data_IF_235962049294
#
_entry.id   IF_235962049294
#
_cell.length_a   1.000
_cell.length_b   1.000
_cell.length_c   1.000
_cell.angle_alpha   90.00
_cell.angle_beta   90.00
_cell.angle_gamma   90.00
#
_symmetry.space_group_name_H-M   'P 1'
#
loop_
_entity.id
_entity.type
_entity.pdbx_description
1 polymer ?
#
# COMPACT_ATOMS: atom_id res chain seq x y z
N UNK A 1 28.11 22.16 -25.87
CA UNK A 1 27.02 21.93 -26.22
C UNK A 1 25.95 20.93 -27.06
N UNK A 2 26.79 19.80 -27.79
CA UNK A 2 25.95 18.86 -28.80
C UNK A 2 26.37 17.88 -28.22
N UNK A 3 26.81 17.38 -27.01
CA UNK A 3 26.67 16.18 -26.76
C UNK A 3 25.74 15.74 -25.33
N UNK A 4 24.87 16.48 -25.28
CA UNK A 4 23.44 16.87 -24.09
C UNK A 4 22.89 16.28 -24.70
N UNK A 5 22.49 17.04 -25.85
CA UNK A 5 21.70 16.76 -26.54
C UNK A 5 21.12 15.26 -27.46
N UNK A 6 22.21 15.10 -27.74
CA UNK A 6 22.71 13.69 -28.06
C UNK A 6 22.11 12.42 -27.61
N UNK A 7 22.46 12.25 -26.22
CA UNK A 7 21.62 11.52 -25.13
C UNK A 7 20.18 11.74 -24.77
N UNK A 8 19.75 13.17 -25.57
CA UNK A 8 18.14 13.11 -25.29
C UNK A 8 17.54 12.38 -26.64
N UNK A 9 18.12 12.98 -27.75
CA UNK A 9 17.44 11.76 -28.62
C UNK A 9 17.73 10.48 -29.00
N UNK A 10 19.05 10.07 -28.26
CA UNK A 10 18.86 8.83 -28.22
C UNK A 10 18.18 7.68 -26.85
N UNK A 11 18.00 8.67 -26.05
CA UNK A 11 16.69 8.08 -24.86
C UNK A 11 15.53 8.24 -25.34
N UNK A 12 14.99 9.26 -26.15
CA UNK A 12 13.68 9.59 -26.87
C UNK A 12 13.00 8.27 -28.04
N UNK A 13 14.47 8.08 -28.69
CA UNK A 13 14.80 6.82 -29.54
C UNK A 13 14.36 5.59 -29.45
N UNK A 14 15.14 4.67 -27.57
CA UNK A 14 14.81 3.85 -27.04
C UNK A 14 13.69 3.97 -26.60
N UNK A 15 12.73 4.64 -26.23
CA UNK A 15 11.08 5.12 -25.90
C UNK A 15 10.93 4.62 -26.86
N UNK A 16 10.66 5.34 -28.15
CA UNK A 16 9.71 4.81 -29.19
C UNK A 16 10.17 3.17 -29.85
N UNK A 17 11.54 2.87 -29.99
CA UNK A 17 11.62 1.52 -30.16
C UNK A 17 11.36 0.52 -28.99
N UNK A 18 10.75 0.82 -27.80
CA UNK A 18 9.67 -0.05 -27.08
C UNK A 18 8.21 -0.66 -27.56
N UNK A 19 7.97 0.37 -28.01
CA UNK A 19 6.47 1.01 -28.26
C UNK A 19 6.39 -0.17 -29.86
N UNK A 20 7.36 -0.48 -30.61
CA UNK A 20 6.62 -1.31 -31.87
C UNK A 20 6.18 -2.88 -31.08
N UNK A 21 7.18 -3.19 -30.24
CA UNK A 21 6.81 -4.71 -30.29
C UNK A 21 5.60 -5.00 -28.69
N UNK A 22 5.33 -4.04 -27.76
CA UNK A 22 4.24 -3.68 -26.93
C UNK A 22 2.71 -4.22 -27.15
N UNK A 23 2.65 -5.56 -27.92
CA UNK A 23 1.19 -5.22 -28.87
C UNK A 23 0.50 -5.92 -26.96
N UNK A 24 0.01 -5.14 -26.48
CA UNK A 24 -0.93 -5.43 -25.29
C UNK A 24 -0.51 -6.31 -24.05
N UNK A 25 0.75 -5.92 -23.50
CA UNK A 25 1.84 -6.40 -22.85
C UNK A 25 1.67 -5.52 -21.63
N UNK A 26 1.18 -4.45 -21.58
CA UNK A 26 1.36 -3.18 -20.36
C UNK A 26 -0.43 -3.77 -19.80
N UNK A 27 -0.94 -3.62 -18.57
CA UNK A 27 -1.91 -3.09 -18.33
C UNK A 27 -1.94 -2.25 -16.86
N UNK A 28 -2.54 -1.48 -16.96
CA UNK A 28 -2.33 -0.17 -15.97
C UNK A 28 -4.16 -0.60 -15.49
N UNK A 29 -4.19 -0.45 -14.06
CA UNK A 29 -5.30 -1.21 -13.17
C UNK A 29 -5.66 -0.13 -12.30
N UNK A 30 -6.25 1.35 -12.50
CA UNK A 30 -6.37 2.02 -11.30
C UNK A 30 -8.12 1.29 -10.12
N UNK A 31 -7.99 1.65 -9.39
CA UNK A 31 -8.60 0.54 -8.06
C UNK A 31 -9.23 1.99 -7.03
N UNK A 32 -10.27 1.41 -6.27
CA UNK A 32 -10.69 1.75 -5.26
C UNK A 32 -11.30 0.62 -4.44
N UNK A 33 -10.84 0.76 -3.12
CA UNK A 33 -11.96 -0.15 -2.50
C UNK A 33 -11.59 0.08 -0.75
N UNK A 34 -11.78 -0.87 0.41
CA UNK A 34 -11.79 -1.03 1.58
C UNK A 34 -10.50 -1.56 2.25
N UNK A 35 -9.73 -0.80 3.20
CA UNK A 35 -8.60 -1.68 3.67
C UNK A 35 -9.31 -1.30 5.17
N UNK A 36 -9.18 -2.93 5.93
CA UNK A 36 -9.50 -2.81 7.15
C UNK A 36 -7.58 -3.02 7.94
N UNK A 37 -7.89 -3.08 9.18
CA UNK A 37 -6.23 -2.41 9.83
C UNK A 37 -6.32 -3.43 11.37
N UNK A 38 -5.80 -3.04 11.44
CA UNK A 38 -5.12 -4.01 12.53
C UNK A 38 -4.79 -3.09 13.82
N UNK A 39 -4.38 -3.69 15.31
CA UNK A 39 -4.10 -2.77 16.80
C UNK A 39 -2.70 -3.40 16.90
N UNK A 40 -2.39 -2.26 17.61
CA UNK A 40 -1.04 -2.85 17.96
C UNK A 40 -1.55 -2.30 19.51
N UNK A 41 -0.59 -3.47 20.26
CA UNK A 41 -0.83 -3.47 21.84
C UNK A 41 0.49 -2.19 21.95
N UNK A 42 0.27 -1.26 23.34
CA UNK A 42 1.33 -0.20 23.77
C UNK A 42 1.83 -0.99 24.61
N UNK A 43 3.08 -0.58 24.90
CA UNK A 43 3.93 -1.18 25.91
C UNK A 43 4.46 0.12 27.10
N UNK A 44 4.48 1.28 26.36
CA UNK A 44 4.79 2.19 27.25
C UNK A 44 4.53 3.81 26.35
N UNK A 45 3.68 4.68 27.11
CA UNK A 45 3.42 5.96 26.97
C UNK A 45 3.51 6.68 27.82
N UNK A 46 4.64 7.49 27.19
CA UNK A 46 5.23 8.71 28.52
C UNK A 46 5.37 9.99 27.18
N UNK A 47 4.47 11.11 27.20
CA UNK A 47 4.32 12.82 27.11
C UNK A 47 5.78 13.39 27.32
N UNK A 48 5.82 13.54 26.30
CA UNK A 48 7.48 14.69 26.94
C UNK A 48 7.15 15.70 27.91
N UNK A 49 6.32 15.92 28.60
CA UNK A 49 6.09 16.88 30.02
C UNK A 49 7.08 15.22 31.26
N UNK A 50 6.67 14.35 30.95
CA UNK A 50 6.73 13.06 32.12
C UNK A 50 5.17 12.33 31.91
N UNK A 51 4.23 12.71 31.81
CA UNK A 51 2.77 12.38 32.65
C UNK A 51 3.03 11.12 31.62
N UNK A 52 2.47 10.24 31.90
CA UNK A 52 2.28 8.46 31.95
C UNK A 52 0.67 8.43 31.47
N UNK A 53 0.27 8.16 30.21
CA UNK A 53 -0.78 8.03 30.14
C UNK A 53 -1.45 6.72 29.78
N UNK A 54 -2.10 6.45 30.27
CA UNK A 54 -2.86 5.06 30.59
C UNK A 54 -3.34 4.33 29.18
N UNK A 55 -2.49 4.09 28.14
CA UNK A 55 -2.68 3.10 27.04
C UNK A 55 -2.49 2.36 26.86
N UNK A 56 -3.27 1.36 26.70
CA UNK A 56 -3.11 -0.26 26.10
C UNK A 56 -2.99 -0.73 24.48
N UNK A 57 -3.69 -0.15 24.15
CA UNK A 57 -3.92 -0.74 22.56
C UNK A 57 -3.97 1.14 21.43
N UNK A 58 -3.36 0.74 20.52
CA UNK A 58 -3.11 1.87 19.75
C UNK A 58 -3.95 1.03 17.94
N UNK A 59 -5.03 1.27 17.30
CA UNK A 59 -5.67 0.88 16.78
C UNK A 59 -5.85 1.78 15.40
N UNK A 60 -5.46 1.28 14.63
CA UNK A 60 -5.26 1.78 13.00
C UNK A 60 -6.89 1.99 12.80
N UNK A 61 -7.39 2.96 12.22
CA UNK A 61 -9.12 2.66 12.05
C UNK A 61 -8.68 1.96 10.30
N UNK A 62 -10.20 1.54 10.30
CA UNK A 62 -10.54 0.98 8.56
C UNK A 62 -10.85 2.28 8.19
N UNK A 63 -10.82 2.29 6.45
CA UNK A 63 -10.58 4.02 5.22
C UNK A 63 -10.83 2.81 4.27
N UNK A 64 -10.71 3.95 3.31
CA UNK A 64 -11.06 3.46 2.10
C UNK A 64 -9.43 3.94 1.04
N UNK A 65 -9.48 3.07 0.30
CA UNK A 65 -8.38 3.05 -0.72
C UNK A 65 -8.73 3.12 -1.82
N UNK A 66 -7.19 3.87 -2.34
CA UNK A 66 -7.24 4.28 -3.76
C UNK A 66 -5.87 4.10 -4.23
N UNK A 67 -5.64 3.83 -5.62
CA UNK A 67 -4.34 3.10 -6.29
C UNK A 67 -4.25 3.08 -7.27
N UNK A 68 -3.58 2.51 -8.25
CA UNK A 68 -3.07 1.16 -9.16
C UNK A 68 -2.53 0.44 -9.18
N UNK A 69 -2.50 -0.56 -10.25
CA UNK A 69 -1.40 -1.42 -10.15
C UNK A 69 -1.22 -1.13 -11.57
N UNK A 70 -0.04 -1.33 -11.36
CA UNK A 70 1.18 -1.66 -13.18
C UNK A 70 1.28 -3.57 -13.70
N UNK A 71 0.75 -3.71 -14.33
CA UNK A 71 1.13 -4.96 -14.47
C UNK A 71 2.09 -5.57 -16.13
N UNK A 72 2.94 -6.37 -16.28
CA UNK A 72 3.27 -6.60 -17.28
C UNK A 72 3.18 -8.43 -18.07
N UNK A 73 2.39 -8.61 -18.80
CA UNK A 73 2.42 -9.87 -19.76
C UNK A 73 4.01 -10.26 -19.41
N UNK A 74 4.38 -11.11 -18.83
CA UNK A 74 6.14 -11.48 -19.15
C UNK A 74 5.53 -13.05 -20.11
N UNK A 75 4.68 -13.59 -19.22
CA UNK A 75 3.84 -15.21 -19.86
C UNK A 75 2.84 -14.89 -20.13
N UNK A 76 1.79 -16.10 -20.13
CA UNK A 76 0.57 -16.39 -20.60
C UNK A 76 0.35 -16.42 -18.93
N UNK A 77 1.19 -17.07 -17.89
CA UNK A 77 0.87 -16.95 -16.79
C UNK A 77 1.15 -16.16 -15.47
N UNK A 78 2.38 -15.12 -15.87
CA UNK A 78 3.54 -14.68 -15.04
C UNK A 78 3.26 -13.10 -15.63
N UNK A 79 2.89 -12.48 -14.92
CA UNK A 79 3.18 -11.31 -14.51
C UNK A 79 3.22 -10.51 -13.21
N UNK A 80 4.40 -9.70 -13.32
CA UNK A 80 5.34 -8.41 -12.93
C UNK A 80 4.49 -7.53 -12.61
N UNK A 81 4.07 -6.97 -11.20
CA UNK A 81 2.82 -6.33 -10.80
C UNK A 81 3.84 -5.62 -9.99
N UNK A 82 3.77 -3.91 -9.99
CA UNK A 82 3.67 -2.70 -9.27
C UNK A 82 2.20 -2.41 -9.24
N UNK A 83 2.72 -2.02 -7.52
CA UNK A 83 1.57 -1.74 -6.76
C UNK A 83 1.49 -0.32 -6.01
N UNK A 84 0.72 0.53 -6.44
CA UNK A 84 0.57 1.57 -5.26
C UNK A 84 -0.56 2.07 -4.65
N UNK A 85 -0.45 2.13 -3.49
CA UNK A 85 -1.94 2.01 -2.99
C UNK A 85 -1.88 3.37 -1.58
N UNK A 86 -2.82 4.29 -2.09
CA UNK A 86 -2.69 5.12 -0.50
C UNK A 86 -4.41 5.22 0.13
N UNK A 87 -3.98 5.24 1.40
CA UNK A 87 -5.49 5.25 2.12
C UNK A 87 -5.01 6.00 3.12
N UNK A 88 -6.43 6.79 3.48
CA UNK A 88 -6.66 8.11 4.44
C UNK A 88 -7.03 7.51 5.59
N UNK A 89 -6.38 7.50 6.43
CA UNK A 89 -6.76 6.62 7.77
C UNK A 89 -6.53 7.75 9.47
N UNK A 90 -7.11 7.22 10.59
CA UNK A 90 -6.85 7.77 11.55
C UNK A 90 -6.24 7.04 12.58
N UNK A 91 -5.38 6.96 14.07
CA UNK A 91 -5.16 6.27 14.74
C UNK A 91 -6.11 6.65 16.12
N UNK A 92 -6.62 5.70 16.40
CA UNK A 92 -7.59 5.23 18.40
C UNK A 92 -6.53 5.28 18.80
N UNK A 93 -6.98 5.43 20.12
CA UNK A 93 -5.78 5.05 21.27
C UNK A 93 -7.25 4.32 22.16
N UNK A 94 -6.64 3.62 23.02
CA UNK A 94 -7.31 2.98 23.95
C UNK A 94 -7.19 3.48 25.37
N UNK A 95 -7.89 4.33 25.93
CA UNK A 95 -8.23 4.25 27.63
C UNK A 95 -7.91 3.51 28.16
N UNK A 96 -6.69 2.98 29.46
CA UNK A 96 -6.79 2.06 30.15
C UNK A 96 -7.64 2.55 31.25
N UNK A 97 -8.03 3.97 31.76
CA UNK A 97 -9.50 4.31 32.71
C UNK A 97 -10.74 4.41 32.11
N UNK A 98 -10.69 4.36 30.81
CA UNK A 98 -12.28 4.31 30.74
C UNK A 98 -12.76 3.27 29.91
N UNK A 99 -11.75 2.50 29.00
CA UNK A 99 -12.11 1.53 28.21
C UNK A 99 -12.28 1.79 26.97
N UNK A 100 -12.80 3.24 26.55
CA UNK A 100 -13.13 3.63 25.34
C UNK A 100 -12.05 4.25 24.37
N UNK A 101 -12.03 4.20 23.08
CA UNK A 101 -11.39 4.31 22.35
C UNK A 101 -11.70 5.96 21.81
N UNK A 102 -10.58 6.79 21.69
CA UNK A 102 -10.68 8.31 21.45
C UNK A 102 -9.52 8.73 20.14
N UNK A 103 -9.98 9.05 19.02
CA UNK A 103 -9.38 9.58 18.10
C UNK A 103 -7.86 10.34 18.22
N UNK A 104 -6.84 9.98 18.04
CA UNK A 104 -5.10 10.52 18.50
C UNK A 104 -5.10 11.58 17.08
N UNK A 105 -4.60 10.49 15.87
CA UNK A 105 -4.08 11.89 14.94
C UNK A 105 -4.69 11.12 13.68
N UNK A 106 -4.43 11.82 12.48
CA UNK A 106 -4.74 11.72 11.09
C UNK A 106 -3.51 11.17 10.31
N UNK A 107 -3.61 9.98 9.78
CA UNK A 107 -2.16 9.74 8.80
C UNK A 107 -2.22 9.35 7.82
N UNK A 108 -1.79 9.35 6.75
CA UNK A 108 -1.67 9.09 5.25
C UNK A 108 -1.04 7.83 4.83
N UNK A 109 -1.07 6.84 4.27
CA UNK A 109 -0.45 5.60 4.82
C UNK A 109 -0.01 5.41 3.05
N UNK A 110 1.04 5.75 2.24
CA UNK A 110 1.20 5.02 1.02
C UNK A 110 1.91 3.56 0.95
N UNK A 111 1.51 2.62 0.29
CA UNK A 111 2.07 1.44 0.03
C UNK A 111 2.71 1.15 -1.40
N UNK A 112 3.58 0.74 -1.82
CA UNK A 112 4.67 0.80 -2.75
C UNK A 112 5.27 -0.80 -2.71
N UNK A 113 4.46 -1.37 -3.49
CA UNK A 113 4.91 -3.05 -3.77
C UNK A 113 5.35 -3.41 -4.64
N UNK A 114 6.01 -4.20 -5.29
CA UNK A 114 6.83 -5.01 -6.09
C UNK A 114 6.88 -6.14 -6.10
N UNK A 115 6.26 -7.46 -7.02
CA UNK A 115 5.98 -8.37 -7.07
C UNK A 115 5.64 -9.43 -8.25
N UNK A 116 4.72 -10.47 -8.71
CA UNK A 116 3.75 -10.83 -9.02
C UNK A 116 2.77 -11.54 -8.99
N UNK A 117 2.23 -11.72 -10.30
CA UNK A 117 0.62 -12.38 -10.39
C UNK A 117 0.94 -13.95 -10.98
N UNK A 118 0.32 -14.64 -10.35
CA UNK A 118 0.22 -16.15 -11.09
C UNK A 118 -1.05 -16.24 -11.66
N UNK A 119 -1.37 -16.20 -13.00
CA UNK A 119 -2.57 -16.50 -13.31
C UNK A 119 -2.43 -17.88 -13.67
N UNK A 120 -4.31 -18.42 -13.41
CA UNK A 120 -4.16 -20.30 -13.06
C UNK A 120 -5.11 -20.43 -14.28
N UNK A 121 -5.69 -19.58 -15.08
CA UNK A 121 -6.17 -19.28 -16.90
C UNK A 121 -5.48 -18.89 -17.70
N UNK A 122 -4.82 -19.64 -19.22
CA UNK A 122 -3.83 -18.70 -20.08
C UNK A 122 -5.24 -17.76 -20.48
N UNK A 123 -4.38 -17.09 -21.34
CA UNK A 123 -5.03 -15.91 -22.41
C UNK A 123 -6.39 -15.77 -23.13
N UNK A 124 -6.56 -17.32 -23.35
CA UNK A 124 -8.08 -17.75 -23.98
C UNK A 124 -9.16 -17.46 -23.38
N UNK A 125 -9.15 -17.56 -21.88
CA UNK A 125 -10.20 -16.98 -21.24
C UNK A 125 -10.29 -15.93 -20.82
N UNK A 126 -11.56 -15.32 -20.50
CA UNK A 126 -12.16 -13.74 -20.31
C UNK A 126 -12.22 -13.87 -18.43
N UNK A 127 -12.45 -14.76 -17.16
CA UNK A 127 -11.86 -15.29 -16.33
C UNK A 127 -11.00 -15.25 -16.02
N UNK A 128 -10.20 -14.92 -15.26
CA UNK A 128 -8.37 -15.16 -14.81
C UNK A 128 -8.18 -15.25 -13.06
N UNK A 129 -8.36 -16.25 -12.60
CA UNK A 129 -7.95 -15.65 -11.38
C UNK A 129 -6.75 -15.97 -11.15
N UNK A 130 -6.23 -15.60 -10.36
CA UNK A 130 -4.58 -15.44 -9.77
C UNK A 130 -4.44 -15.63 -8.36
N UNK A 131 -3.37 -15.74 -8.05
CA UNK A 131 -2.64 -15.52 -6.93
C UNK A 131 -1.41 -14.76 -7.04
N UNK A 132 -1.20 -13.82 -5.86
CA UNK A 132 -0.14 -12.51 -6.14
C UNK A 132 0.43 -12.70 -5.04
N UNK A 133 1.90 -12.05 -4.93
CA UNK A 133 2.51 -12.41 -3.70
C UNK A 133 3.50 -10.77 -3.70
N UNK A 134 3.76 -9.69 -2.72
CA UNK A 134 4.43 -8.84 -3.37
C UNK A 134 5.89 -8.79 -2.03
N UNK A 135 6.28 -7.80 -2.47
CA UNK A 135 7.30 -7.35 -1.29
C UNK A 135 7.71 -5.62 -1.36
N UNK A 136 7.65 -4.66 -0.35
CA UNK A 136 7.68 -3.04 -0.86
C UNK A 136 7.77 -2.51 0.54
N UNK A 137 7.46 -1.61 0.49
CA UNK A 137 7.62 -0.61 1.85
C UNK A 137 6.25 0.39 2.21
N UNK A 138 6.29 0.57 3.20
CA UNK A 138 4.72 1.18 3.25
C UNK A 138 5.12 2.69 4.35
N UNK A 139 4.60 3.64 3.66
CA UNK A 139 5.03 5.20 4.22
C UNK A 139 4.25 5.98 5.07
N UNK A 140 4.41 6.05 5.95
CA UNK A 140 3.11 6.42 6.95
C UNK A 140 3.45 7.75 7.09
N UNK A 141 2.74 8.61 6.65
CA UNK A 141 2.60 10.41 6.79
C UNK A 141 1.54 10.79 7.98
N UNK A 142 2.01 10.84 9.32
CA UNK A 142 1.28 11.42 10.53
C UNK A 142 0.87 12.73 10.13
N UNK A 143 0.15 13.79 10.41
CA UNK A 143 -0.20 14.97 10.95
C UNK A 143 -0.23 15.04 11.91
N UNK A 144 -0.27 16.68 12.95
CA UNK A 144 0.69 17.04 13.61
C UNK A 144 1.96 16.87 14.41
N UNK A 145 2.77 16.86 13.26
CA UNK A 145 4.41 17.29 13.77
C UNK A 145 5.02 16.03 13.84
N UNK A 146 4.29 14.78 13.98
CA UNK A 146 4.90 13.48 13.93
C UNK A 146 5.75 13.06 12.89
N UNK A 147 7.04 12.79 12.97
CA UNK A 147 7.83 12.42 11.77
C UNK A 147 7.46 10.94 11.09
N UNK A 148 7.66 11.37 9.84
CA UNK A 148 6.98 9.86 8.87
C UNK A 148 7.88 9.25 8.97
N UNK A 149 7.27 8.28 8.92
CA UNK A 149 7.75 6.47 8.75
C UNK A 149 7.66 6.02 7.35
N UNK A 150 8.62 4.57 7.05
CA UNK A 150 8.85 4.38 6.20
C UNK A 150 9.51 2.96 6.81
N UNK A 151 8.36 1.81 6.53
CA UNK A 151 8.40 0.39 7.05
C UNK A 151 8.23 -0.58 6.30
N UNK A 152 9.51 -1.43 6.06
CA UNK A 152 8.95 -2.84 5.53
C UNK A 152 8.08 -3.77 5.47
N UNK A 153 7.21 -4.13 3.93
CA UNK A 153 5.62 -4.53 4.06
C UNK A 153 5.92 -5.39 2.84
N UNK A 154 4.89 -6.64 3.16
CA UNK A 154 4.76 -7.13 2.20
C UNK A 154 3.81 -7.85 1.98
N UNK A 155 3.33 -8.72 1.02
CA UNK A 155 1.59 -8.62 0.61
C UNK A 155 1.78 -10.61 0.21
N UNK A 156 0.42 -10.73 0.53
CA UNK A 156 0.06 -12.08 -0.32
C UNK A 156 -1.28 -12.01 -0.31
N UNK A 157 -1.75 -12.76 -1.54
CA UNK A 157 -3.00 -12.29 -2.09
C UNK A 157 -3.65 -12.75 -3.10
N UNK A 158 -4.67 -12.65 -3.78
CA UNK A 158 -4.90 -13.20 -5.33
C UNK A 158 -6.51 -11.94 -5.42
N UNK A 159 -7.39 -12.88 -6.51
CA UNK A 159 -8.07 -11.97 -6.99
C UNK A 159 -8.50 -12.70 -8.32
N UNK A 160 -9.20 -12.28 -9.46
CA UNK A 160 -9.82 -12.64 -10.80
C UNK A 160 -9.93 -10.89 -11.34
N UNK A 161 -9.35 -11.11 -12.76
CA UNK A 161 -9.20 -10.61 -13.96
C UNK A 161 -10.29 -10.90 -14.86
N UNK A 162 -11.23 -9.84 -15.29
CA UNK A 162 -12.44 -9.97 -16.19
C UNK A 162 -12.04 -9.28 -17.35
N UNK A 163 -11.99 -9.84 -18.28
CA UNK A 163 -11.40 -9.39 -19.70
C UNK A 163 -13.20 -8.84 -20.59
N UNK A 164 -13.53 -7.46 -20.65
CA UNK A 164 -14.54 -7.74 -21.52
C UNK A 164 -14.15 -7.46 -23.21
N UNK A 165 -13.18 -7.06 -23.07
CA UNK A 165 -12.63 -6.80 -24.78
C UNK A 165 -11.01 -7.03 -24.93
N UNK A 166 -10.24 -6.64 -25.76
CA UNK A 166 -8.86 -6.77 -25.67
C UNK A 166 -8.14 -5.55 -24.97
N UNK A 167 -8.40 -4.76 -24.56
CA UNK A 167 -8.11 -3.07 -23.46
C UNK A 167 -8.66 -3.15 -22.86
N UNK A 168 -10.41 -3.33 -22.46
CA UNK A 168 -10.63 -3.11 -21.08
C UNK A 168 -11.42 -4.61 -20.41
N UNK A 169 -10.95 -4.44 -19.21
CA UNK A 169 -11.54 -5.41 -18.42
C UNK A 169 -11.64 -5.13 -17.05
N UNK A 170 -12.05 -5.74 -16.10
CA UNK A 170 -12.22 -5.59 -14.51
C UNK A 170 -11.60 -6.35 -13.42
N UNK A 171 -11.16 -5.54 -12.67
CA UNK A 171 -10.26 -6.29 -11.71
C UNK A 171 -10.69 -6.40 -9.87
N UNK A 172 -10.70 -7.45 -9.61
CA UNK A 172 -10.82 -7.86 -8.29
C UNK A 172 -10.23 -8.54 -7.41
N UNK A 173 -9.65 -7.90 -6.61
CA UNK A 173 -8.49 -8.03 -5.51
C UNK A 173 -8.52 -8.18 -4.08
N UNK A 174 -7.94 -9.00 -3.72
CA UNK A 174 -7.81 -9.16 -1.75
C UNK A 174 -6.39 -9.12 -1.53
N UNK A 175 -6.50 -8.91 -0.57
CA UNK A 175 -4.68 -9.01 -0.12
C UNK A 175 -4.89 -8.63 1.45
N UNK A 176 -3.97 -9.38 1.81
CA UNK A 176 -3.12 -9.25 3.52
C UNK A 176 -2.08 -8.58 3.31
N UNK A 177 -1.80 -7.63 4.23
CA UNK A 177 -0.65 -6.63 3.84
C UNK A 177 -0.30 -6.32 5.43
N UNK A 178 1.14 -7.34 5.86
CA UNK A 178 1.62 -7.00 6.97
C UNK A 178 2.47 -6.00 6.51
N UNK A 179 2.75 -5.17 7.46
CA UNK A 179 3.86 -4.09 7.63
C UNK A 179 5.19 -4.40 8.87
N UNK A 180 5.94 -4.57 8.70
CA UNK A 180 7.02 -4.59 9.53
C UNK A 180 7.22 -3.49 10.50
N UNK A 181 6.78 -3.64 12.04
CA UNK A 181 6.74 -2.16 12.35
C UNK A 181 8.02 -2.23 13.32
N UNK A 182 9.31 -1.57 13.06
CA UNK A 182 10.72 -1.47 13.50
C UNK A 182 10.71 -0.90 15.16
N UNK A 183 11.12 -1.55 16.00
CA UNK A 183 11.44 -1.60 17.29
C UNK A 183 12.35 -0.06 17.57
N UNK A 184 12.43 0.70 16.47
CA UNK A 184 12.72 2.28 16.89
C UNK A 184 11.54 2.94 17.42
N UNK A 185 11.79 3.61 18.79
CA UNK A 185 10.66 4.23 19.36
C UNK A 185 10.16 5.30 18.53
N UNK A 186 9.00 5.49 17.91
CA UNK A 186 8.34 6.87 17.52
C UNK A 186 8.03 7.71 18.18
N UNK A 187 8.67 9.03 18.00
CA UNK A 187 7.44 10.11 18.82
C UNK A 187 6.56 10.59 18.11
N UNK A 188 5.54 10.62 18.85
CA UNK A 188 4.55 11.32 18.33
C UNK A 188 3.56 12.54 19.11
N UNK A 189 3.10 13.68 18.61
CA UNK A 189 3.04 14.50 18.73
C UNK A 189 1.59 15.07 18.84
N UNK A 190 0.88 15.13 20.31
CA UNK A 190 -0.26 15.98 20.15
C UNK A 190 -0.46 17.43 20.78
N UNK A 191 -1.32 18.38 19.54
CA UNK A 191 -1.08 19.72 20.52
C UNK A 191 -1.85 19.86 21.90
N UNK A 192 -2.71 18.71 21.85
CA UNK A 192 -3.59 19.04 23.53
C UNK A 192 -2.36 18.29 24.32
N UNK A 193 -2.39 17.08 24.10
CA UNK A 193 -1.56 15.76 25.15
C UNK A 193 -0.02 15.73 25.09
N UNK A 194 0.33 16.89 24.11
CA UNK A 194 2.27 16.71 23.73
C UNK A 194 2.64 15.45 23.17
N UNK A 195 4.10 15.35 23.12
CA UNK A 195 4.99 14.57 22.38
C UNK A 195 5.12 12.96 23.23
N UNK A 196 4.86 12.24 22.59
CA UNK A 196 4.74 10.71 23.28
C UNK A 196 5.44 9.45 22.51
N UNK A 197 6.55 8.71 22.84
CA UNK A 197 7.27 7.48 22.73
C UNK A 197 6.37 6.64 22.26
N UNK A 198 6.57 6.13 21.21
CA UNK A 198 5.24 4.20 21.00
C UNK A 198 6.57 3.32 20.66
N UNK A 199 6.83 2.15 21.21
CA UNK A 199 7.83 1.46 20.85
C UNK A 199 6.45 0.54 20.55
N UNK A 200 6.93 0.35 18.75
CA UNK A 200 6.06 -1.10 18.14
C UNK A 200 7.24 -1.67 17.79
N UNK A 201 6.82 -3.02 18.23
CA UNK A 201 7.76 -4.14 18.17
C UNK A 201 6.53 -5.21 17.48
N UNK A 202 5.69 -4.63 16.76
CA UNK A 202 4.79 -6.12 16.28
C UNK A 202 4.86 -5.87 14.64
N UNK A 203 3.91 -6.97 13.77
CA UNK A 203 3.30 -6.27 12.41
C UNK A 203 2.44 -6.20 12.81
N UNK A 204 1.87 -4.60 11.74
CA UNK A 204 0.25 -4.63 11.81
C UNK A 204 -0.19 -5.36 10.64
N UNK A 205 -0.98 -6.09 10.41
CA UNK A 205 -1.78 -6.58 9.88
C UNK A 205 -2.90 -5.97 8.81
N UNK A 206 -3.18 -5.93 7.89
CA UNK A 206 -4.18 -4.97 6.96
C UNK A 206 -4.45 -6.34 6.33
N UNK A 207 -5.87 -5.83 6.04
CA UNK A 207 -6.37 -6.25 4.76
C UNK A 207 -7.41 -5.32 3.48
N UNK A 208 -6.88 -5.65 2.57
CA UNK A 208 -7.48 -4.77 1.26
C UNK A 208 -8.06 -5.80 0.47
N UNK A 209 -9.56 -4.96 -0.03
CA UNK A 209 -10.31 -5.62 -0.57
C UNK A 209 -10.32 -4.38 -1.65
N UNK A 210 -10.27 -4.75 -3.08
CA UNK A 210 -10.31 -3.49 -3.63
C UNK A 210 -10.95 -4.09 -5.23
N UNK A 211 -12.06 -3.30 -5.88
CA UNK A 211 -12.11 -3.48 -7.04
C UNK A 211 -11.41 -2.41 -8.15
N UNK A 212 -11.07 -2.43 -9.66
CA UNK A 212 -10.88 -2.10 -10.17
C UNK A 212 -10.99 -1.94 -11.72
N UNK A 213 -10.47 -1.00 -12.58
CA UNK A 213 -10.55 -1.43 -13.72
C UNK A 213 -9.51 -1.61 -14.95
N UNK A 214 -8.96 -2.32 -15.84
CA UNK A 214 -8.27 -2.83 -16.25
C UNK A 214 -8.26 -2.36 -17.91
N UNK A 215 -7.29 -1.41 -18.16
CA UNK A 215 -6.73 -0.73 -19.14
C UNK A 215 -5.33 -1.12 -19.87
N UNK A 216 -5.41 -2.28 -20.73
CA UNK A 216 -4.35 -2.91 -21.74
C UNK A 216 -3.83 -2.33 -22.40
N UNK A 217 -2.65 -1.95 -22.93
CA UNK A 217 -2.08 -1.45 -24.24
C UNK A 217 -1.40 -2.42 -25.05
#
# INVERSE_FOLDING_TARGET
MKIRTMWFVAALFLLTAVSARAQARFELDPFVGYQTSGSYPVSKFTSAGGITIPINQLRVNDSLAFGTFVDYSLTENFQPEFMWNRNNTSYSARSVLTGTYFRAFDSTIDQFQFGGLYMFLGSEHKLRPYAAVSVGFTHDSNGGGTPNRTEFSWSVGGGVKYFIGRHFGLRGDLRFLPTYGSSSPGVYCDPFFGCYTVTLNHYLNRGSFVGGIIIKF
#
